data_IF_149917202652
#
_entry.id   IF_149917202652
#
_cell.length_a   1.000
_cell.length_b   1.000
_cell.length_c   1.000
_cell.angle_alpha   90.00
_cell.angle_beta   90.00
_cell.angle_gamma   90.00
#
_symmetry.space_group_name_H-M   'P 1'
#
loop_
_entity.id
_entity.type
_entity.pdbx_description
1 polymer ?
#
# COMPACT_ATOMS: atom_id res chain seq x y z
N UNK A 1 1.69 8.58 -1.28
CA UNK A 1 1.88 8.53 -2.74
C UNK A 1 2.22 7.26 -2.83
N UNK A 2 1.16 7.11 -4.13
CA UNK A 2 1.47 6.36 -4.92
C UNK A 2 2.29 6.67 -6.43
N UNK A 3 3.26 5.25 -6.89
CA UNK A 3 3.31 5.64 -8.37
C UNK A 3 3.23 4.12 -8.62
N UNK A 4 2.52 4.28 -10.27
CA UNK A 4 2.27 2.90 -11.15
C UNK A 4 2.98 2.96 -12.34
N UNK A 5 3.79 1.98 -12.34
CA UNK A 5 4.74 1.81 -13.71
C UNK A 5 4.53 0.73 -14.54
N UNK A 6 3.68 0.59 -15.55
CA UNK A 6 3.17 -0.60 -16.22
C UNK A 6 4.44 -1.31 -16.86
N UNK A 7 4.52 -2.81 -17.23
CA UNK A 7 5.58 -3.21 -18.51
C UNK A 7 5.04 -2.74 -19.50
N UNK A 8 5.88 -3.00 -20.21
CA UNK A 8 5.20 -2.54 -22.23
C UNK A 8 4.55 -3.35 -22.62
N UNK A 9 4.11 -4.49 -21.68
CA UNK A 9 2.85 -5.86 -22.39
C UNK A 9 1.53 -5.31 -21.61
N UNK A 10 1.45 -4.38 -20.56
CA UNK A 10 0.30 -3.80 -19.76
C UNK A 10 -0.44 -4.61 -18.90
N UNK A 11 0.58 -5.96 -18.92
CA UNK A 11 0.06 -7.17 -18.05
C UNK A 11 0.32 -6.93 -16.97
N UNK A 12 1.11 -6.36 -16.32
CA UNK A 12 1.87 -6.29 -15.01
C UNK A 12 1.54 -4.74 -14.89
N UNK A 13 1.43 -3.84 -13.31
CA UNK A 13 1.92 -2.83 -12.90
C UNK A 13 3.06 -3.20 -12.01
N UNK A 14 3.91 -1.93 -11.84
CA UNK A 14 5.09 -1.56 -10.87
C UNK A 14 4.35 -0.77 -9.68
N UNK A 15 3.63 -1.30 -8.52
CA UNK A 15 3.62 -0.33 -8.00
C UNK A 15 4.25 0.43 -7.08
N UNK A 16 4.91 1.43 -6.45
CA UNK A 16 5.48 1.40 -5.48
C UNK A 16 4.70 2.58 -4.42
N UNK A 17 4.68 2.45 -3.38
CA UNK A 17 3.96 2.79 -2.06
C UNK A 17 4.65 3.34 -1.50
N UNK A 18 4.65 4.79 -1.13
CA UNK A 18 5.24 5.82 -0.32
C UNK A 18 4.49 6.53 0.77
N UNK A 19 4.88 5.89 2.05
CA UNK A 19 4.08 6.62 3.41
C UNK A 19 5.07 7.68 3.88
N UNK A 20 4.24 8.75 4.31
CA UNK A 20 4.66 10.14 4.44
C UNK A 20 5.69 9.81 5.98
N UNK A 21 6.69 10.81 5.81
CA UNK A 21 7.62 11.05 7.67
C UNK A 21 6.98 11.42 8.52
N UNK A 22 5.77 11.93 8.46
CA UNK A 22 5.53 12.84 9.88
C UNK A 22 4.30 11.63 10.78
N UNK A 23 4.86 10.45 10.53
CA UNK A 23 3.73 9.70 11.12
C UNK A 23 5.00 9.30 12.19
N UNK A 24 4.30 9.33 13.37
CA UNK A 24 4.80 8.78 14.49
C UNK A 24 5.10 7.11 14.66
N UNK A 25 5.59 6.45 14.25
CA UNK A 25 6.23 4.80 14.09
C UNK A 25 7.60 5.14 13.29
N UNK A 26 8.29 3.22 13.78
CA UNK A 26 9.41 3.17 13.34
C UNK A 26 9.12 2.30 12.36
N UNK A 27 8.38 1.48 12.08
CA UNK A 27 7.88 0.08 11.37
C UNK A 27 7.03 0.76 10.12
N UNK A 28 6.64 0.35 8.97
CA UNK A 28 5.13 0.31 8.45
C UNK A 28 5.65 -1.18 7.80
N UNK A 29 4.27 -2.29 7.25
CA UNK A 29 4.11 -2.66 6.50
C UNK A 29 2.76 -2.45 5.52
N UNK A 30 3.08 -2.88 4.35
CA UNK A 30 1.93 -2.77 3.40
C UNK A 30 1.01 -3.98 3.50
N UNK A 31 -0.38 -4.04 3.11
CA UNK A 31 -1.30 -5.39 3.58
C UNK A 31 -2.67 -4.83 2.68
N UNK A 32 -3.07 -6.26 1.68
CA UNK A 32 -3.77 -5.86 1.13
C UNK A 32 -4.05 -7.39 0.33
N UNK A 33 -5.21 -7.52 -1.17
CA UNK A 33 -5.44 -8.46 -1.37
C UNK A 33 -4.61 -9.29 -2.34
N UNK A 34 -3.69 -8.76 -2.27
CA UNK A 34 -2.17 -8.89 -3.33
C UNK A 34 -1.18 -9.67 -1.72
N UNK A 35 -1.22 -10.06 -0.67
CA UNK A 35 -0.47 -10.61 0.25
C UNK A 35 -1.73 -11.09 1.28
N UNK A 36 -2.44 -11.38 1.04
CA UNK A 36 -3.34 -12.00 2.13
C UNK A 36 -3.63 -10.84 3.20
N UNK A 37 -3.67 -9.86 3.45
CA UNK A 37 -3.31 -8.84 4.17
C UNK A 37 -2.28 -9.07 5.41
N UNK A 38 -1.38 -9.67 5.09
CA UNK A 38 -0.45 -10.33 5.82
C UNK A 38 0.82 -8.97 5.90
N UNK A 39 0.67 -8.85 7.27
CA UNK A 39 1.71 -7.68 7.83
C UNK A 39 3.23 -8.10 7.52
N UNK A 40 3.89 -9.30 7.72
CA UNK A 40 5.21 -9.73 7.60
C UNK A 40 5.37 -10.34 5.76
N UNK A 41 4.26 -9.97 5.36
CA UNK A 41 4.59 -10.15 3.79
C UNK A 41 5.60 -8.91 3.10
N UNK A 42 5.22 -7.82 3.41
CA UNK A 42 5.49 -6.67 2.67
C UNK A 42 5.88 -5.77 3.27
N UNK A 43 6.68 -5.79 4.30
CA UNK A 43 7.46 -4.67 5.16
C UNK A 43 7.81 -3.38 4.44
N UNK A 44 8.15 -2.10 4.96
CA UNK A 44 8.70 -1.14 3.98
C UNK A 44 9.28 -1.05 4.70
N UNK A 45 10.78 -0.49 3.69
CA UNK A 45 11.74 0.18 4.04
C UNK A 45 11.61 2.00 4.12
N UNK A 46 12.06 1.97 5.77
CA UNK A 46 12.89 3.05 6.49
C UNK A 46 13.56 3.96 5.20
N UNK A 47 13.07 4.96 4.72
CA UNK A 47 14.04 6.03 3.95
C UNK A 47 14.73 6.89 4.78
N UNK A 48 16.47 7.75 4.15
CA UNK A 48 16.43 8.39 5.00
C UNK A 48 15.84 9.80 5.37
N UNK A 49 15.05 10.28 4.53
CA UNK A 49 13.94 10.88 4.65
C UNK A 49 12.86 11.22 5.16
N UNK A 50 12.46 9.88 6.24
CA UNK A 50 11.99 9.68 7.11
C UNK A 50 10.39 8.70 6.41
N UNK A 51 9.92 8.70 5.36
CA UNK A 51 9.26 8.34 4.33
C UNK A 51 9.84 6.82 4.32
N UNK A 52 8.45 5.88 4.83
CA UNK A 52 8.08 4.14 4.21
C UNK A 52 8.00 4.19 2.83
N UNK A 53 8.90 3.66 2.04
CA UNK A 53 8.16 2.83 0.70
C UNK A 53 8.54 1.57 0.28
N UNK A 54 8.00 1.12 -0.05
CA UNK A 54 7.89 -0.18 -0.86
C UNK A 54 7.23 -0.48 -2.17
N UNK A 55 7.96 -1.63 -3.14
CA UNK A 55 7.31 -2.07 -4.55
C UNK A 55 7.02 -3.39 -4.79
N UNK A 56 6.07 -3.19 -5.19
CA UNK A 56 5.32 -4.26 -5.52
C UNK A 56 4.79 -5.00 -7.07
N UNK A 57 4.88 -5.53 -7.61
CA UNK A 57 4.57 -5.83 -8.76
C UNK A 57 2.75 -6.87 -8.98
N UNK A 58 1.97 -6.30 -9.48
CA UNK A 58 0.68 -6.42 -9.34
C UNK A 58 -0.12 -6.91 -11.04
N UNK A 59 -0.51 -7.43 -11.08
CA UNK A 59 -1.62 -8.02 -12.30
C UNK A 59 -2.17 -6.59 -12.83
N UNK A 60 -1.78 -6.46 -14.33
CA UNK A 60 -2.76 -5.17 -14.85
C UNK A 60 -4.51 -5.30 -14.92
N UNK A 61 -5.49 -4.54 -14.94
CA UNK A 61 -7.07 -4.86 -15.51
C UNK A 61 -7.87 -5.28 -14.09
N UNK A 62 -7.34 -4.78 -12.82
CA UNK A 62 -7.67 -5.63 -11.40
C UNK A 62 -7.42 -4.22 -10.54
N UNK A 63 -8.53 -4.45 -9.64
CA UNK A 63 -8.30 -3.55 -8.03
C UNK A 63 -7.90 -4.47 -7.26
N UNK A 64 -7.09 -3.85 -6.06
CA UNK A 64 -7.12 -4.06 -4.95
C UNK A 64 -7.15 -3.17 -3.85
N UNK A 65 -7.28 -3.73 -2.51
CA UNK A 65 -7.93 -3.23 -1.44
C UNK A 65 -6.75 -3.53 -0.59
N UNK A 66 -5.57 -2.47 -0.07
CA UNK A 66 -4.89 -2.24 1.09
C UNK A 66 -4.83 -1.01 1.82
N UNK A 67 -4.04 -1.21 3.08
CA UNK A 67 -4.34 -0.42 4.04
C UNK A 67 -2.24 -0.37 4.48
N UNK A 68 -2.07 0.97 5.31
CA UNK A 68 -0.74 0.64 6.18
C UNK A 68 -1.04 0.26 7.66
N UNK A 69 0.03 -0.94 7.62
CA UNK A 69 -0.12 -1.32 9.16
C UNK A 69 1.58 -0.54 9.90
N UNK A 70 1.38 0.64 10.88
CA UNK A 70 2.25 1.27 11.46
C UNK A 70 2.69 0.56 13.19
N UNK A 71 3.71 0.49 13.28
CA UNK A 71 4.41 -0.71 14.32
C UNK A 71 3.54 -1.69 14.76
N UNK A 72 2.99 -2.17 13.75
CA UNK A 72 1.92 -3.05 14.18
C UNK A 72 0.62 -3.35 14.71
N UNK A 73 0.20 -2.19 14.78
CA UNK A 73 -0.70 -1.50 15.50
C UNK A 73 -2.08 -0.66 15.34
N UNK A 74 -1.47 0.09 14.31
CA UNK A 74 -2.22 1.51 14.18
C UNK A 74 -2.49 1.10 12.05
N UNK A 75 -3.82 1.15 12.03
CA UNK A 75 -3.67 1.24 10.66
C UNK A 75 -4.53 2.53 9.55
N UNK A 76 -3.48 2.76 8.77
CA UNK A 76 -3.83 3.99 7.77
C UNK A 76 -3.82 3.44 6.26
N UNK A 77 -4.87 4.90 5.99
CA UNK A 77 -5.31 4.75 4.61
C UNK A 77 -3.98 5.54 3.76
N UNK A 78 -3.57 5.16 2.50
CA UNK A 78 -3.26 6.15 1.39
C UNK A 78 -4.32 7.14 1.14
N UNK A 79 -3.79 8.45 1.67
CA UNK A 79 -4.69 9.79 0.96
C UNK A 79 -4.55 9.75 -0.66
N UNK A 80 -3.61 8.83 -1.60
CA UNK A 80 -3.46 9.46 -2.55
C UNK A 80 -4.41 7.88 -3.24
N UNK A 81 -4.67 7.08 -2.62
CA UNK A 81 -5.62 5.80 -3.46
C UNK A 81 -6.48 6.53 -4.78
N UNK A 82 -6.47 5.30 -5.10
CA UNK A 82 -7.70 6.23 -6.61
C UNK A 82 -9.07 6.02 -6.14
N UNK A 83 -9.76 5.10 -4.86
CA UNK A 83 -10.91 5.45 -4.32
C UNK A 83 -10.86 4.17 -2.63
N UNK A 84 -12.07 5.02 -2.27
CA UNK A 84 -12.04 4.22 -0.90
C UNK A 84 -13.44 3.17 -0.55
N UNK A 85 -13.17 2.43 0.02
CA UNK A 85 -14.47 1.02 -0.45
C UNK A 85 -14.64 0.88 1.26
N UNK A 86 -15.32 0.99 1.66
CA UNK A 86 -15.95 0.47 2.81
C UNK A 86 -15.61 -1.16 3.23
N UNK A 87 -15.20 -1.73 4.84
CA UNK A 87 -14.96 -2.57 5.13
C UNK A 87 -15.61 -3.37 5.79
N UNK A 88 -15.59 -4.12 6.30
CA UNK A 88 -16.21 -5.15 7.10
C UNK A 88 -16.30 -4.74 8.93
N UNK A 89 -15.31 -3.68 8.86
CA UNK A 89 -14.99 -3.15 10.28
C UNK A 89 -15.31 -1.50 10.59
N UNK A 90 -16.02 -1.67 9.80
CA UNK A 90 -17.06 -0.04 9.92
C UNK A 90 -16.06 0.83 9.53
N UNK A 91 -15.06 0.63 9.08
CA UNK A 91 -14.12 1.33 7.92
C UNK A 91 -14.15 1.46 6.85
N UNK A 92 -12.96 1.76 6.19
CA UNK A 92 -12.57 2.12 4.55
C UNK A 92 -10.96 1.30 4.58
N UNK A 93 -11.34 1.00 3.70
CA UNK A 93 -9.70 0.57 2.94
C UNK A 93 -9.04 1.16 2.05
N UNK A 94 -7.75 1.47 1.57
CA UNK A 94 -7.73 2.13 0.40
C UNK A 94 -7.85 1.31 -0.98
N UNK A 95 -8.22 1.77 -2.11
CA UNK A 95 -8.42 0.83 -3.36
C UNK A 95 -7.27 0.82 -4.35
N UNK A 96 -6.53 0.77 -4.99
CA UNK A 96 -5.81 0.92 -6.26
C UNK A 96 -6.30 -0.07 -7.57
N UNK A 97 -6.43 0.36 -8.49
CA UNK A 97 -6.47 0.35 -9.87
C UNK A 97 -5.46 -0.19 -10.57
N UNK A 98 -5.16 -0.90 -10.96
CA UNK A 98 -4.07 -1.42 -11.71
C UNK A 98 -4.25 -2.20 -13.47
#
# INVERSE_FOLDING_TARGET
>A
MLRKSYSKTRRMCRVTFDFPPDVNATMASVCGDFNEWSASAHPMKHRKDGRFSTTISLEAGRDYRFRYLLDGRRWENDWAADEYVRNGFGTEDSLIKV
#
